data_IF_215160529783
#
_entry.id   IF_215160529783
#
_cell.length_a   1.000
_cell.length_b   1.000
_cell.length_c   1.000
_cell.angle_alpha   90.00
_cell.angle_beta   90.00
_cell.angle_gamma   90.00
#
_symmetry.space_group_name_H-M   'P 1'
#
loop_
_entity.id
_entity.type
_entity.pdbx_description
1 polymer ?
#
# COMPACT_ATOMS: atom_id res chain seq x y z
N UNK A 1 -14.11 -44.27 -17.10
CA UNK A 1 -14.37 -43.38 -16.26
C UNK A 1 -12.95 -43.04 -16.45
N UNK A 2 -13.60 -41.59 -17.13
CA UNK A 2 -11.50 -41.07 -17.99
C UNK A 2 -11.40 -39.58 -17.29
N UNK A 3 -10.28 -39.72 -17.03
CA UNK A 3 -9.98 -38.68 -16.17
C UNK A 3 -9.57 -37.16 -17.25
N UNK A 4 -10.46 -36.06 -16.92
CA UNK A 4 -10.37 -35.20 -17.97
C UNK A 4 -9.18 -34.26 -17.03
N UNK A 5 -7.69 -34.42 -18.08
CA UNK A 5 -6.75 -33.30 -18.02
C UNK A 5 -7.39 -31.37 -17.86
N UNK A 6 -6.89 -30.98 -17.21
CA UNK A 6 -7.31 -29.67 -16.87
C UNK A 6 -6.57 -28.54 -18.06
N UNK A 7 -5.85 -29.37 -18.83
CA UNK A 7 -5.85 -28.82 -20.27
C UNK A 7 -6.69 -28.16 -20.94
N UNK A 8 -7.43 -28.74 -21.15
CA UNK A 8 -8.43 -28.84 -22.40
C UNK A 8 -9.80 -27.10 -21.99
N UNK A 9 -10.09 -27.47 -20.53
CA UNK A 9 -10.33 -25.90 -20.18
C UNK A 9 -10.24 -24.70 -20.79
N UNK A 10 -8.78 -24.90 -21.07
CA UNK A 10 -7.43 -23.29 -21.11
C UNK A 10 -8.01 -23.61 -23.13
N UNK A 11 -8.29 -24.64 -23.63
CA UNK A 11 -8.39 -24.09 -25.35
C UNK A 11 -9.71 -23.66 -25.41
N UNK A 12 -10.63 -23.83 -24.65
CA UNK A 12 -12.19 -23.25 -25.13
C UNK A 12 -12.18 -21.86 -24.88
N UNK A 13 -11.46 -21.21 -24.49
CA UNK A 13 -11.67 -19.46 -23.75
C UNK A 13 -11.10 -18.92 -25.09
N UNK A 14 -10.86 -19.48 -26.08
CA UNK A 14 -10.07 -18.69 -27.47
C UNK A 14 -11.26 -18.89 -28.96
N UNK A 15 -11.99 -17.45 -28.99
CA UNK A 15 -13.57 -17.52 -29.59
C UNK A 15 -14.32 -18.22 -29.32
N UNK A 16 -15.59 -17.00 -29.16
CA UNK A 16 -16.81 -17.30 -29.13
C UNK A 16 -17.43 -16.00 -29.17
N UNK A 17 -17.16 -14.78 -29.87
CA UNK A 17 -18.24 -13.83 -29.97
C UNK A 17 -19.22 -13.80 -30.60
N UNK A 18 -20.60 -14.49 -30.06
CA UNK A 18 -21.78 -14.67 -30.81
C UNK A 18 -23.00 -14.58 -29.76
N UNK A 19 -23.38 -13.11 -29.73
CA UNK A 19 -24.28 -12.96 -29.11
C UNK A 19 -25.93 -13.39 -29.59
N UNK A 20 -26.38 -14.36 -29.28
CA UNK A 20 -27.94 -14.88 -29.93
C UNK A 20 -28.72 -13.75 -28.97
N UNK A 21 -29.81 -12.91 -29.32
CA UNK A 21 -30.57 -12.55 -29.06
C UNK A 21 -31.39 -13.19 -28.84
N UNK A 22 -32.35 -13.49 -27.83
CA UNK A 22 -33.89 -14.34 -27.73
C UNK A 22 -34.89 -13.28 -27.76
N UNK A 23 -36.25 -13.49 -28.62
CA UNK A 23 -37.21 -12.48 -28.31
C UNK A 23 -37.68 -12.67 -27.00
N UNK A 24 -38.76 -12.23 -26.45
CA UNK A 24 -39.75 -12.13 -25.20
C UNK A 24 -40.18 -13.53 -24.92
N UNK A 25 -40.48 -14.44 -26.17
CA UNK A 25 -40.62 -15.69 -26.28
C UNK A 25 -40.46 -16.67 -25.93
N UNK A 26 -39.27 -16.85 -25.85
CA UNK A 26 -37.68 -17.50 -25.78
C UNK A 26 -37.62 -18.18 -27.39
N UNK A 27 -38.00 -17.95 -28.26
CA UNK A 27 -37.23 -18.30 -29.84
C UNK A 27 -36.05 -17.56 -30.25
N UNK A 28 -35.26 -18.30 -30.60
CA UNK A 28 -33.75 -18.05 -31.02
C UNK A 28 -34.14 -17.08 -32.77
N UNK A 29 -33.45 -16.22 -32.84
CA UNK A 29 -33.82 -15.14 -34.34
C UNK A 29 -32.21 -15.69 -34.56
N UNK A 30 -32.51 -16.34 -35.68
CA UNK A 30 -31.16 -16.04 -36.62
C UNK A 30 -31.35 -14.88 -37.50
N UNK A 31 -29.69 -14.16 -37.55
CA UNK A 31 -29.44 -12.80 -38.75
C UNK A 31 -30.01 -13.21 -40.11
N UNK A 32 -30.75 -12.36 -40.60
CA UNK A 32 -30.97 -12.83 -42.07
C UNK A 32 -29.92 -12.00 -42.85
N UNK A 33 -29.36 -12.68 -44.26
CA UNK A 33 -28.67 -12.06 -44.82
C UNK A 33 -29.10 -11.38 -46.05
N UNK A 34 -29.34 -10.10 -46.18
CA UNK A 34 -29.14 -10.01 -47.89
C UNK A 34 -28.93 -8.56 -47.90
N UNK A 35 -27.42 -8.31 -48.60
CA UNK A 35 -27.12 -7.31 -49.81
C UNK A 35 -27.53 -5.40 -49.98
N UNK A 36 -26.56 -5.16 -49.90
CA UNK A 36 -25.70 -3.99 -50.73
C UNK A 36 -27.02 -2.81 -51.18
N UNK A 37 -26.54 -1.07 -50.66
CA UNK A 37 -26.16 -0.27 -51.22
C UNK A 37 -26.60 0.71 -50.38
N UNK A 38 -25.78 1.83 -50.67
CA UNK A 38 -24.98 3.04 -49.91
C UNK A 38 -26.31 4.12 -50.08
N UNK A 39 -26.21 4.81 -48.40
CA UNK A 39 -26.72 6.40 -49.31
C UNK A 39 -26.82 6.99 -47.68
N UNK A 40 -25.75 8.26 -47.47
CA UNK A 40 -25.63 9.42 -46.74
C UNK A 40 -25.44 9.27 -45.17
N UNK A 41 -24.47 9.98 -44.75
CA UNK A 41 -23.87 10.61 -43.21
C UNK A 41 -25.80 11.11 -43.05
N UNK A 42 -26.10 11.17 -41.67
CA UNK A 42 -26.95 12.40 -41.27
C UNK A 42 -26.52 12.78 -39.51
N UNK A 43 -26.32 13.14 -39.10
CA UNK A 43 -26.39 13.62 -37.17
C UNK A 43 -27.05 13.62 -36.74
N UNK A 44 -27.39 12.54 -35.56
CA UNK A 44 -27.66 13.21 -34.09
C UNK A 44 -27.97 11.76 -33.24
N UNK A 45 -27.68 11.56 -32.40
CA UNK A 45 -28.41 11.36 -30.93
C UNK A 45 -27.66 10.72 -30.17
N UNK A 46 -27.34 11.41 -28.72
CA UNK A 46 -26.88 11.45 -27.47
C UNK A 46 -27.23 10.38 -26.72
N UNK A 47 -26.82 9.80 -25.74
CA UNK A 47 -27.12 8.87 -24.56
C UNK A 47 -27.04 7.94 -24.82
N UNK A 48 -26.22 6.91 -23.99
CA UNK A 48 -26.28 6.11 -21.94
C UNK A 48 -25.15 6.72 -21.28
N UNK A 49 -24.51 7.88 -21.57
CA UNK A 49 -23.97 8.53 -20.48
C UNK A 49 -24.40 9.27 -19.00
N UNK A 50 -25.69 10.10 -19.31
CA UNK A 50 -26.20 10.81 -18.22
C UNK A 50 -26.85 10.53 -16.97
N UNK A 51 -26.98 8.40 -16.94
CA UNK A 51 -28.34 8.14 -15.69
C UNK A 51 -27.00 8.36 -14.63
N UNK A 52 -26.00 7.75 -14.98
CA UNK A 52 -24.46 7.69 -14.01
C UNK A 52 -23.77 8.82 -12.94
N UNK A 53 -23.99 9.92 -14.22
CA UNK A 53 -23.50 11.07 -13.66
C UNK A 53 -24.70 11.92 -12.53
N UNK A 54 -25.88 11.35 -13.17
CA UNK A 54 -27.56 11.96 -12.43
C UNK A 54 -26.78 11.13 -10.86
N UNK A 55 -26.93 9.84 -10.77
CA UNK A 55 -26.99 9.31 -9.44
C UNK A 55 -25.81 9.71 -8.58
N UNK A 56 -24.79 9.92 -9.30
CA UNK A 56 -23.32 10.71 -8.20
C UNK A 56 -23.88 11.59 -7.90
N UNK A 57 -24.52 12.90 -8.91
CA UNK A 57 -24.67 14.01 -8.46
C UNK A 57 -25.86 14.45 -7.41
N UNK A 58 -26.75 13.71 -7.70
CA UNK A 58 -28.02 13.53 -6.56
C UNK A 58 -27.91 13.07 -4.99
N UNK A 59 -26.89 12.33 -5.36
CA UNK A 59 -26.10 11.75 -4.03
C UNK A 59 -25.59 12.95 -3.11
N UNK A 60 -24.19 13.15 -4.17
CA UNK A 60 -23.69 14.94 -3.39
C UNK A 60 -24.52 15.77 -2.89
N UNK A 61 -25.75 16.25 -4.19
CA UNK A 61 -26.41 17.51 -3.01
C UNK A 61 -27.16 17.03 -2.29
N UNK A 62 -27.71 15.47 -1.72
CA UNK A 62 -28.60 15.44 -0.79
C UNK A 62 -27.72 15.45 0.41
N UNK A 63 -26.33 14.93 0.29
CA UNK A 63 -25.15 14.88 1.19
C UNK A 63 -25.10 16.68 1.72
N UNK A 64 -24.95 16.95 0.96
CA UNK A 64 -24.40 18.87 0.86
C UNK A 64 -25.74 19.51 1.97
N UNK A 65 -26.47 19.38 1.24
CA UNK A 65 -28.36 19.86 1.91
C UNK A 65 -28.67 19.28 3.31
N UNK A 66 -27.88 18.37 3.35
CA UNK A 66 -27.98 17.63 4.93
C UNK A 66 -27.09 18.20 6.21
N UNK A 67 -25.82 18.31 5.24
CA UNK A 67 -24.64 19.40 5.92
C UNK A 67 -25.04 20.46 5.95
N UNK A 68 -25.65 20.85 5.15
CA UNK A 68 -26.14 22.55 5.19
C UNK A 68 -27.13 22.62 6.46
N UNK A 69 -27.93 21.57 6.74
CA UNK A 69 -29.12 22.11 7.84
C UNK A 69 -28.41 21.47 9.41
N UNK A 70 -27.59 20.50 9.23
CA UNK A 70 -26.58 20.25 10.75
C UNK A 70 -26.22 21.85 11.16
N UNK A 71 -25.33 22.34 10.36
CA UNK A 71 -24.41 23.64 10.48
C UNK A 71 -25.56 24.74 10.98
N UNK A 72 -26.80 24.22 10.67
CA UNK A 72 -27.65 25.91 10.76
C UNK A 72 -28.19 25.34 12.18
N UNK A 73 -28.20 24.46 12.79
CA UNK A 73 -28.67 24.17 13.83
C UNK A 73 -27.76 23.58 15.47
N UNK A 74 -26.43 23.92 14.86
CA UNK A 74 -25.70 23.53 15.83
C UNK A 74 -24.29 24.97 16.38
N UNK A 75 -25.40 25.89 17.17
CA UNK A 75 -24.71 27.01 17.41
C UNK A 75 -24.41 27.29 18.72
N UNK A 76 -23.25 26.05 19.43
CA UNK A 76 -22.72 26.30 20.77
C UNK A 76 -21.86 24.97 20.59
N UNK A 77 -20.66 24.95 20.12
CA UNK A 77 -19.60 23.91 20.82
C UNK A 77 -18.18 24.27 19.83
N UNK A 78 -16.84 24.45 21.08
CA UNK A 78 -15.90 24.31 20.58
C UNK A 78 -15.45 24.62 19.45
N UNK A 79 -14.98 25.45 18.56
CA UNK A 79 -14.44 24.82 17.05
C UNK A 79 -12.75 25.20 17.42
N UNK A 80 -12.41 23.26 17.38
CA UNK A 80 -11.05 23.43 17.71
C UNK A 80 -10.26 24.52 16.15
N UNK A 81 -9.04 24.97 16.69
CA UNK A 81 -8.28 25.72 15.52
C UNK A 81 -8.00 24.82 14.52
N UNK A 82 -8.23 24.99 13.10
CA UNK A 82 -7.93 24.55 11.92
C UNK A 82 -6.89 23.86 12.18
N UNK A 83 -6.55 23.05 11.40
CA UNK A 83 -5.00 22.32 11.66
C UNK A 83 -4.43 21.60 12.72
N UNK A 84 -4.89 21.22 13.87
CA UNK A 84 -4.43 20.99 14.77
C UNK A 84 -4.66 19.02 14.59
N UNK A 85 -3.81 18.32 15.03
CA UNK A 85 -3.85 16.76 14.88
C UNK A 85 -5.41 16.48 15.95
N UNK A 86 -6.26 16.07 16.30
CA UNK A 86 -6.97 15.41 17.50
C UNK A 86 -5.98 14.09 18.20
N UNK A 87 -5.70 14.74 19.05
CA UNK A 87 -4.59 13.83 19.81
C UNK A 87 -6.44 12.75 20.50
N UNK A 88 -6.05 11.21 20.15
CA UNK A 88 -6.70 10.12 20.71
C UNK A 88 -6.93 10.51 22.25
N UNK A 89 -6.26 10.61 22.76
CA UNK A 89 -6.43 11.15 24.63
C UNK A 89 -7.75 11.60 24.54
N UNK A 90 -8.22 12.79 23.81
CA UNK A 90 -8.90 13.77 23.84
C UNK A 90 -10.19 12.99 23.71
N UNK A 91 -10.13 12.10 22.28
CA UNK A 91 -11.27 11.55 21.99
C UNK A 91 -11.85 10.27 22.83
N UNK A 92 -10.64 9.44 23.46
CA UNK A 92 -11.03 8.33 24.11
C UNK A 92 -11.62 9.23 25.56
N UNK A 93 -10.96 10.29 26.02
CA UNK A 93 -11.62 10.87 27.16
C UNK A 93 -13.09 11.77 27.09
N UNK A 94 -13.39 11.67 25.80
CA UNK A 94 -14.71 12.36 25.77
C UNK A 94 -15.59 11.16 25.14
N UNK A 95 -14.88 10.15 24.45
CA UNK A 95 -16.34 8.79 24.09
C UNK A 95 -14.91 7.92 24.75
N UNK A 96 -15.69 6.94 25.88
CA UNK A 96 -14.43 6.10 26.19
C UNK A 96 -15.06 4.65 25.54
N UNK A 97 -16.13 4.52 25.28
CA UNK A 97 -16.80 3.20 24.74
C UNK A 97 -16.16 3.12 23.01
N UNK A 98 -15.49 3.82 22.20
CA UNK A 98 -15.05 3.95 21.11
C UNK A 98 -14.40 3.19 20.51
N UNK A 99 -13.85 2.73 19.70
CA UNK A 99 -13.32 1.19 18.95
C UNK A 99 -12.08 2.12 18.25
N UNK A 100 -10.98 1.20 18.59
CA UNK A 100 -9.91 1.94 18.11
C UNK A 100 -9.85 2.35 16.42
N UNK A 101 -10.75 1.48 15.88
CA UNK A 101 -10.96 1.87 14.36
C UNK A 101 -11.72 3.39 14.16
N UNK A 102 -12.74 3.28 15.00
CA UNK A 102 -13.30 4.76 14.79
C UNK A 102 -12.61 6.44 15.17
N UNK A 103 -11.73 5.56 16.15
CA UNK A 103 -10.54 6.79 16.53
C UNK A 103 -9.95 7.30 15.25
N UNK A 104 -9.65 6.04 14.75
CA UNK A 104 -8.95 6.74 13.52
C UNK A 104 -9.50 7.18 12.05
N UNK A 105 -10.75 7.00 12.05
CA UNK A 105 -11.36 7.27 11.18
C UNK A 105 -11.98 9.19 11.90
N UNK A 106 -12.36 9.00 13.23
CA UNK A 106 -12.35 10.16 13.54
C UNK A 106 -11.38 11.38 13.03
N UNK A 107 -9.98 10.99 13.57
CA UNK A 107 -8.62 11.72 13.20
C UNK A 107 -8.56 11.88 11.40
N UNK A 108 -8.78 11.01 10.39
CA UNK A 108 -9.07 10.96 9.06
C UNK A 108 -10.11 12.22 8.45
N UNK A 109 -11.56 11.80 9.32
CA UNK A 109 -12.08 13.20 8.75
C UNK A 109 -12.16 14.34 9.54
N UNK A 110 -10.90 14.24 10.72
CA UNK A 110 -11.03 15.93 11.09
C UNK A 110 -9.62 16.50 10.44
N UNK A 111 -8.53 15.69 9.61
CA UNK A 111 -8.33 15.95 8.90
C UNK A 111 -8.47 16.50 7.62
N UNK A 112 -9.49 15.84 6.72
CA UNK A 112 -9.60 16.11 6.06
C UNK A 112 -11.20 17.31 5.76
N UNK A 113 -11.41 17.43 6.73
CA UNK A 113 -12.60 18.87 7.36
C UNK A 113 -12.62 19.41 8.52
N UNK A 114 -11.43 19.92 8.75
CA UNK A 114 -11.03 21.10 9.36
C UNK A 114 -11.76 22.26 10.65
N UNK A 115 -12.77 22.21 10.05
CA UNK A 115 -14.00 23.05 10.60
C UNK A 115 -14.99 22.13 11.04
N UNK A 116 -14.93 20.82 11.18
CA UNK A 116 -15.56 19.87 11.64
C UNK A 116 -15.48 19.54 13.00
N UNK A 117 -16.83 19.62 13.67
CA UNK A 117 -16.69 19.66 14.91
C UNK A 117 -16.52 18.38 15.79
N UNK A 118 -15.72 17.73 16.64
CA UNK A 118 -15.32 16.54 16.85
C UNK A 118 -16.34 15.75 17.33
N UNK A 119 -17.79 15.93 17.71
CA UNK A 119 -18.95 15.50 17.74
C UNK A 119 -19.71 14.97 16.13
N UNK A 120 -19.54 15.82 14.99
CA UNK A 120 -19.54 15.71 13.85
C UNK A 120 -18.90 14.80 12.88
N UNK A 121 -17.84 14.84 13.54
CA UNK A 121 -16.50 13.62 13.15
C UNK A 121 -17.07 12.47 13.77
N UNK A 122 -16.98 12.37 15.12
CA UNK A 122 -17.57 11.08 15.70
C UNK A 122 -18.46 10.22 15.25
N UNK A 123 -20.01 10.89 15.05
CA UNK A 123 -20.73 10.46 14.49
C UNK A 123 -21.06 9.95 12.58
N UNK A 124 -20.22 10.82 12.03
CA UNK A 124 -19.75 10.90 10.80
C UNK A 124 -18.65 8.94 10.54
N UNK A 125 -17.88 9.11 11.56
CA UNK A 125 -16.81 8.09 11.83
C UNK A 125 -17.76 7.03 12.36
N UNK A 126 -18.96 6.98 13.01
CA UNK A 126 -19.22 5.85 13.62
C UNK A 126 -20.26 5.32 12.19
N UNK A 127 -20.59 6.17 11.66
CA UNK A 127 -21.95 5.75 10.42
C UNK A 127 -20.93 5.18 9.62
N UNK A 128 -19.92 5.81 9.10
CA UNK A 128 -18.85 5.05 8.24
C UNK A 128 -18.32 3.36 8.78
N UNK A 129 -17.62 3.76 9.99
CA UNK A 129 -17.42 2.65 10.40
C UNK A 129 -18.66 1.09 10.38
N UNK A 130 -19.74 1.65 10.88
CA UNK A 130 -20.70 1.04 10.89
C UNK A 130 -21.30 0.20 9.01
N UNK A 131 -21.54 1.37 8.58
CA UNK A 131 -21.76 1.20 6.88
C UNK A 131 -20.70 -0.03 6.52
N UNK A 132 -19.45 0.31 6.66
CA UNK A 132 -18.30 -0.35 6.57
C UNK A 132 -18.33 -2.12 7.21
N UNK A 133 -19.13 -1.95 8.23
CA UNK A 133 -19.12 -3.32 9.20
C UNK A 133 -17.57 -3.35 9.95
N UNK A 134 -17.07 -2.29 10.69
CA UNK A 134 -16.13 -1.97 11.27
C UNK A 134 -14.84 -1.36 10.23
N UNK A 135 -14.70 -0.71 9.20
CA UNK A 135 -13.41 -0.19 8.84
C UNK A 135 -13.62 1.34 8.22
N UNK A 136 -12.25 1.95 8.20
CA UNK A 136 -12.05 2.94 7.86
C UNK A 136 -12.85 3.05 6.28
N UNK A 137 -13.97 3.93 6.52
CA UNK A 137 -14.27 4.55 5.04
C UNK A 137 -13.60 5.64 4.23
N UNK A 138 -13.63 5.64 3.45
CA UNK A 138 -12.81 6.57 2.03
C UNK A 138 -11.85 5.47 1.11
N UNK A 139 -11.41 4.46 1.65
CA UNK A 139 -10.89 3.35 0.80
C UNK A 139 -11.49 2.86 -0.51
N UNK A 140 -12.76 3.18 -0.65
CA UNK A 140 -13.85 3.36 -1.65
C UNK A 140 -13.21 2.00 -2.64
N UNK A 141 -14.18 0.84 -2.27
CA UNK A 141 -13.84 -0.49 -3.52
C UNK A 141 -13.78 -1.90 -2.91
N UNK A 142 -14.24 -2.78 -3.85
CA UNK A 142 -14.49 -4.02 -3.25
C UNK A 142 -13.19 -4.60 -2.36
N UNK A 143 -13.48 -4.67 -1.63
CA UNK A 143 -12.40 -6.12 -0.73
C UNK A 143 -12.15 -7.56 -1.96
N UNK A 144 -10.97 -7.56 -1.79
CA UNK A 144 -10.21 -8.37 -2.69
C UNK A 144 -9.75 -9.96 -1.68
N UNK A 145 -10.63 -10.94 -2.03
CA UNK A 145 -10.41 -12.40 -0.52
C UNK A 145 -9.20 -12.92 -0.85
N UNK A 146 -8.83 -12.89 -2.54
CA UNK A 146 -7.92 -14.01 -3.04
C UNK A 146 -7.31 -13.62 -4.22
N UNK A 147 -5.93 -14.12 -4.80
CA UNK A 147 -5.59 -13.91 -6.31
C UNK A 147 -6.48 -14.14 -7.31
N UNK A 148 -7.20 -14.86 -7.12
CA UNK A 148 -8.51 -15.34 -8.46
C UNK A 148 -9.58 -13.91 -8.20
N UNK A 149 -9.75 -13.61 -7.33
CA UNK A 149 -10.95 -12.13 -7.00
C UNK A 149 -9.84 -10.86 -7.83
N UNK A 150 -8.39 -10.82 -7.48
CA UNK A 150 -8.06 -9.71 -7.43
C UNK A 150 -7.75 -9.86 -9.37
N UNK A 151 -7.28 -11.20 -10.16
CA UNK A 151 -7.04 -11.49 -11.21
C UNK A 151 -8.47 -11.06 -12.18
N UNK A 152 -10.09 -11.43 -11.60
CA UNK A 152 -11.45 -11.15 -11.89
C UNK A 152 -11.49 -9.46 -12.04
N UNK A 153 -11.26 -8.89 -10.49
CA UNK A 153 -11.17 -7.31 -10.34
C UNK A 153 -10.14 -6.37 -11.45
N UNK A 154 -8.86 -7.15 -11.27
CA UNK A 154 -8.15 -6.26 -11.99
C UNK A 154 -8.47 -6.32 -13.78
N UNK A 155 -9.12 -7.63 -14.50
CA UNK A 155 -9.85 -7.57 -15.60
C UNK A 155 -10.79 -6.69 -15.68
N UNK A 156 -11.53 -6.49 -15.23
CA UNK A 156 -12.99 -5.70 -15.23
C UNK A 156 -12.40 -4.60 -15.22
N UNK A 157 -11.09 -3.69 -15.06
CA UNK A 157 -10.77 -2.34 -15.47
C UNK A 157 -10.00 -2.78 -16.52
N UNK A 158 -10.81 -3.66 -17.58
CA UNK A 158 -9.87 -3.09 -18.79
C UNK A 158 -8.71 -3.11 -19.76
N UNK A 159 -7.60 -3.54 -18.61
CA UNK A 159 -6.23 -3.71 -18.90
C UNK A 159 -5.78 -5.36 -19.30
N UNK A 160 -4.70 -4.67 -19.98
CA UNK A 160 -4.55 -6.16 -20.73
C UNK A 160 -4.11 -6.80 -19.15
N UNK A 161 -3.95 -7.86 -18.68
CA UNK A 161 -3.68 -9.20 -17.47
C UNK A 161 -3.27 -9.79 -17.92
N UNK A 162 -2.26 -10.33 -19.04
CA UNK A 162 -1.70 -11.31 -19.31
C UNK A 162 -0.57 -11.71 -18.70
N UNK A 163 0.10 -10.79 -18.65
CA UNK A 163 1.76 -10.80 -17.76
C UNK A 163 1.20 -10.90 -16.33
N UNK A 164 0.68 -10.20 -15.65
CA UNK A 164 0.09 -9.82 -14.63
C UNK A 164 -0.77 -11.12 -13.72
N UNK A 165 -1.69 -11.52 -14.64
CA UNK A 165 -2.27 -13.05 -14.39
C UNK A 165 -1.49 -13.81 -13.69
N UNK A 166 -0.71 -14.21 -14.51
CA UNK A 166 0.62 -15.45 -14.61
C UNK A 166 1.33 -15.11 -13.41
N UNK A 167 1.77 -13.41 -13.55
CA UNK A 167 2.80 -13.14 -11.81
C UNK A 167 1.82 -13.49 -11.16
N UNK A 168 0.77 -13.61 -10.80
CA UNK A 168 -0.36 -13.23 -9.11
C UNK A 168 -0.67 -15.20 -9.32
N UNK A 169 -0.98 -15.78 -10.24
CA UNK A 169 -0.76 -17.47 -10.28
C UNK A 169 0.50 -17.68 -9.71
N UNK A 170 1.68 -17.64 -10.27
CA UNK A 170 3.01 -18.01 -10.20
C UNK A 170 3.06 -17.34 -8.27
N UNK A 171 2.46 -16.64 -7.77
CA UNK A 171 3.26 -16.17 -6.59
C UNK A 171 1.60 -16.42 -5.46
N UNK A 172 0.67 -17.03 -5.88
CA UNK A 172 -0.56 -16.76 -5.36
C UNK A 172 -0.59 -16.85 -3.61
N UNK A 173 0.15 -17.80 -3.09
CA UNK A 173 0.03 -18.41 -2.14
C UNK A 173 0.69 -17.02 -0.63
N UNK A 174 1.68 -16.15 -1.68
CA UNK A 174 2.31 -15.03 -1.06
C UNK A 174 1.20 -13.71 -1.37
N UNK A 175 0.53 -13.75 -2.48
CA UNK A 175 -0.37 -12.75 -2.73
C UNK A 175 -1.90 -13.23 -2.00
N UNK A 176 -2.50 -14.29 -1.18
CA UNK A 176 -3.27 -14.47 -0.61
C UNK A 176 -3.07 -14.13 0.99
N UNK A 177 -1.86 -14.55 1.24
CA UNK A 177 -1.53 -13.93 2.79
C UNK A 177 -1.32 -12.75 2.65
N UNK A 178 -0.75 -11.84 1.73
CA UNK A 178 -1.09 -10.10 1.90
C UNK A 178 -2.48 -9.56 2.01
N UNK A 179 -3.25 -10.22 0.72
CA UNK A 179 -4.76 -9.71 0.97
C UNK A 179 -5.70 -10.15 2.26
N UNK A 180 -5.24 -11.36 3.12
CA UNK A 180 -5.82 -11.57 4.08
C UNK A 180 -5.16 -11.13 5.24
N UNK A 181 -4.34 -10.43 5.61
CA UNK A 181 -3.76 -9.66 6.61
C UNK A 181 -3.67 -8.51 6.24
N UNK A 182 -3.64 -7.93 5.11
CA UNK A 182 -3.70 -6.10 4.72
C UNK A 182 -4.97 -6.02 4.10
N UNK A 183 -6.26 -6.68 4.00
CA UNK A 183 -7.25 -6.63 3.56
C UNK A 183 -7.44 -5.74 2.33
N UNK A 184 -6.45 -5.78 1.24
CA UNK A 184 -6.45 -5.06 0.36
C UNK A 184 -7.85 -4.73 -0.47
N UNK A 185 -8.19 -3.34 -0.93
CA UNK A 185 -9.28 -3.21 -2.73
C UNK A 185 -8.73 -2.61 -3.59
N UNK A 186 -9.69 -2.76 -4.55
CA UNK A 186 -9.21 -2.81 -5.88
C UNK A 186 -8.32 -1.42 -5.87
N UNK A 187 -9.34 -0.30 -5.06
CA UNK A 187 -8.60 1.09 -5.10
C UNK A 187 -7.09 0.98 -4.93
N UNK A 188 -6.20 0.19 -4.33
CA UNK A 188 -5.13 0.16 -3.78
C UNK A 188 -4.26 0.29 -5.09
N UNK A 189 -4.62 -0.50 -5.80
CA UNK A 189 -3.98 -0.95 -7.39
C UNK A 189 -3.72 -0.27 -8.53
N UNK A 190 -4.16 1.32 -8.24
CA UNK A 190 -4.28 2.10 -9.19
C UNK A 190 -3.93 1.52 -10.76
N UNK A 191 -4.65 1.15 -11.25
CA UNK A 191 -4.58 0.68 -13.08
C UNK A 191 -5.82 1.22 -13.38
N UNK A 192 -4.98 1.73 -14.72
CA UNK A 192 -5.44 2.26 -15.58
C UNK A 192 -5.82 1.70 -16.78
N UNK A 193 -7.17 1.82 -17.12
CA UNK A 193 -7.88 0.81 -18.72
C UNK A 193 -6.54 0.90 -19.75
N UNK A 194 -6.10 2.19 -19.98
CA UNK A 194 -5.06 1.85 -20.95
C UNK A 194 -3.43 1.48 -20.74
N UNK A 195 -3.41 0.90 -19.41
CA UNK A 195 -1.83 0.11 -18.91
C UNK A 195 -1.71 -1.43 -19.90
N UNK A 196 -0.48 -1.25 -19.94
CA UNK A 196 -0.05 -2.88 -20.37
C UNK A 196 0.04 -3.68 -19.29
N UNK A 197 0.09 -5.15 -19.79
CA UNK A 197 0.42 -5.81 -19.11
C UNK A 197 1.48 -5.96 -18.12
N UNK A 198 2.48 -5.46 -18.12
CA UNK A 198 3.61 -4.76 -17.70
C UNK A 198 3.37 -3.78 -17.16
N UNK A 199 2.72 -2.43 -16.77
CA UNK A 199 2.54 -1.88 -15.80
C UNK A 199 1.62 -2.38 -14.85
N UNK A 200 0.68 -3.18 -15.88
CA UNK A 200 -0.34 -3.84 -14.57
C UNK A 200 0.33 -4.61 -12.79
N UNK A 201 1.43 -5.45 -13.86
CA UNK A 201 2.16 -6.42 -13.26
C UNK A 201 3.10 -5.46 -12.18
N UNK A 202 3.43 -4.49 -12.65
CA UNK A 202 4.10 -3.31 -11.54
C UNK A 202 3.29 -2.56 -10.80
N UNK A 203 2.11 -1.80 -11.25
CA UNK A 203 1.75 -1.48 -9.77
C UNK A 203 0.64 -2.67 -8.60
N UNK A 204 0.49 -3.80 -9.35
CA UNK A 204 0.77 -4.81 -8.77
C UNK A 204 1.70 -5.38 -7.43
N UNK A 205 2.87 -5.69 -7.89
CA UNK A 205 3.72 -5.44 -7.28
C UNK A 205 4.00 -3.94 -5.96
N UNK A 206 4.12 -2.68 -6.52
CA UNK A 206 4.43 -1.86 -5.72
C UNK A 206 3.04 -1.96 -5.01
N UNK A 207 1.95 -2.76 -5.24
CA UNK A 207 1.10 -2.29 -3.86
C UNK A 207 0.81 -3.41 -2.87
N UNK A 208 1.70 -4.47 -3.39
CA UNK A 208 2.23 -5.38 -2.08
C UNK A 208 3.65 -5.17 -1.64
N UNK A 209 4.18 -4.26 -2.38
CA UNK A 209 5.39 -3.73 -1.72
C UNK A 209 5.26 -2.91 -0.48
N UNK A 210 4.14 -1.19 -1.12
CA UNK A 210 3.99 -0.10 -0.35
C UNK A 210 3.06 -0.04 0.77
N UNK A 211 2.12 -1.42 0.46
CA UNK A 211 0.82 -1.22 1.37
C UNK A 211 1.22 -2.11 2.53
N UNK A 212 1.84 -2.38 2.82
CA UNK A 212 2.55 -3.36 4.53
C UNK A 212 2.94 -2.13 5.71
N UNK A 213 3.83 -1.38 4.71
CA UNK A 213 4.79 -0.01 5.36
C UNK A 213 3.22 0.87 5.63
N UNK A 214 2.31 1.05 5.44
CA UNK A 214 1.13 1.75 5.38
C UNK A 214 0.03 1.24 6.27
N UNK A 215 -0.21 0.36 6.28
CA UNK A 215 -1.42 -0.11 7.14
C UNK A 215 -0.83 -0.40 8.27
N UNK A 216 0.16 -1.40 8.84
CA UNK A 216 0.53 -1.90 9.46
C UNK A 216 1.81 -0.86 10.57
N UNK A 217 0.65 -0.40 11.62
CA UNK A 217 1.32 0.71 12.24
C UNK A 217 2.41 0.05 13.33
N UNK A 218 2.36 -0.89 13.88
CA UNK A 218 3.44 -1.99 14.94
C UNK A 218 4.25 -2.55 14.54
N UNK A 219 5.44 -2.39 15.16
CA UNK A 219 6.82 -3.18 14.53
C UNK A 219 6.17 -4.64 15.06
N UNK A 220 5.53 -5.34 15.92
CA UNK A 220 5.29 -6.24 16.76
C UNK A 220 4.71 -6.79 15.25
N UNK A 221 3.62 -6.56 14.88
CA UNK A 221 2.24 -6.86 14.15
C UNK A 221 3.27 -6.92 12.50
N UNK A 222 4.17 -5.79 12.34
CA UNK A 222 4.81 -6.25 11.29
C UNK A 222 5.97 -7.14 10.96
N UNK A 223 6.74 -7.30 12.25
CA UNK A 223 7.41 -8.57 12.52
C UNK A 223 6.46 -10.20 12.03
N UNK A 224 5.59 -9.85 12.98
CA UNK A 224 4.09 -11.26 12.42
C UNK A 224 4.17 -11.23 11.15
N UNK A 225 3.62 -10.18 10.06
CA UNK A 225 3.29 -10.13 8.71
C UNK A 225 4.46 -10.63 8.11
N UNK A 226 5.44 -9.75 8.39
CA UNK A 226 6.64 -10.47 7.54
C UNK A 226 7.15 -12.28 7.91
N UNK A 227 7.03 -12.89 8.78
CA UNK A 227 7.46 -14.38 8.93
C UNK A 227 6.42 -14.81 8.17
N UNK A 228 4.96 -14.38 8.11
CA UNK A 228 3.82 -14.75 7.30
C UNK A 228 4.22 -15.07 5.77
N UNK A 229 4.73 -13.94 5.10
CA UNK A 229 5.18 -13.68 4.21
C UNK A 229 6.63 -14.18 3.69
N UNK A 230 7.37 -14.16 4.48
CA UNK A 230 8.78 -15.58 4.30
C UNK A 230 8.04 -17.28 4.46
N UNK A 231 6.92 -17.28 5.28
CA UNK A 231 6.61 -18.72 5.40
C UNK A 231 5.87 -18.92 3.68
N UNK A 232 4.99 -18.33 3.42
CA UNK A 232 4.23 -18.15 1.77
C UNK A 232 4.98 -18.58 0.99
N UNK A 233 6.28 -17.55 0.55
CA UNK A 233 7.48 -17.42 -0.37
C UNK A 233 8.46 -17.05 -0.05
N UNK A 234 9.36 -18.16 0.48
CA UNK A 234 11.10 -18.03 1.22
C UNK A 234 11.56 -16.57 0.43
N UNK A 235 11.74 -17.21 -0.68
CA UNK A 235 12.79 -16.25 -1.79
C UNK A 235 12.09 -14.84 -2.47
N UNK A 236 11.12 -14.67 -3.02
CA UNK A 236 10.65 -13.15 -3.49
C UNK A 236 9.84 -12.67 -2.15
N UNK A 237 9.27 -13.01 -0.64
CA UNK A 237 9.54 -12.16 0.84
C UNK A 237 10.54 -11.65 1.24
N UNK A 238 11.65 -12.73 1.13
CA UNK A 238 13.01 -12.52 1.88
C UNK A 238 13.23 -10.76 0.84
N UNK A 239 13.03 -11.09 -0.11
CA UNK A 239 13.59 -9.88 -0.73
C UNK A 239 12.82 -8.33 -0.79
N UNK A 240 11.71 -8.39 -0.72
CA UNK A 240 10.31 -7.88 -0.28
C UNK A 240 10.71 -7.13 1.00
N UNK A 241 10.85 -8.01 2.09
CA UNK A 241 10.82 -7.88 3.63
C UNK A 241 12.02 -6.23 3.90
N UNK A 242 12.86 -6.60 3.36
CA UNK A 242 13.94 -5.09 3.44
C UNK A 242 13.60 -3.87 3.28
N UNK A 243 12.57 -3.98 2.10
CA UNK A 243 12.21 -2.76 1.09
C UNK A 243 10.52 -2.25 2.37
N UNK A 244 9.78 -3.46 2.36
CA UNK A 244 8.74 -3.03 3.46
C UNK A 244 9.51 -2.53 4.32
N UNK A 245 10.23 -2.98 5.10
CA UNK A 245 10.75 -2.45 6.23
C UNK A 245 11.03 -1.07 6.37
N UNK A 246 12.09 -0.58 5.37
CA UNK A 246 12.78 0.79 5.09
C UNK A 246 11.17 1.56 5.51
N UNK A 247 10.32 1.11 4.27
CA UNK A 247 9.47 2.12 4.11
C UNK A 247 8.34 2.10 5.34
N UNK A 248 8.13 1.42 6.43
CA UNK A 248 7.78 0.99 7.23
C UNK A 248 8.49 2.15 8.42
N UNK A 249 9.74 2.29 8.24
CA UNK A 249 10.67 3.04 9.25
C UNK A 249 10.24 4.43 8.73
N UNK A 250 10.45 4.99 7.28
CA UNK A 250 9.97 6.03 6.99
C UNK A 250 8.60 6.23 7.34
N UNK A 251 7.76 5.78 7.27
CA UNK A 251 6.36 5.78 7.50
C UNK A 251 6.03 6.36 8.90
N UNK A 252 6.45 5.40 9.92
CA UNK A 252 6.12 4.89 11.36
C UNK A 252 7.21 5.72 11.87
N UNK A 253 7.87 5.94 11.99
CA UNK A 253 9.42 6.15 12.77
C UNK A 253 9.53 7.86 12.45
N UNK A 254 9.26 8.77 13.58
CA UNK A 254 9.25 9.81 12.86
C UNK A 254 10.41 10.74 13.43
N UNK A 255 11.78 9.84 14.02
CA UNK A 255 12.94 10.73 12.91
C UNK A 255 13.68 10.46 11.99
N UNK A 256 12.91 9.32 11.43
CA UNK A 256 13.78 8.90 9.98
C UNK A 256 12.71 9.58 9.09
N UNK A 257 11.72 10.19 9.25
CA UNK A 257 10.72 11.15 7.47
C UNK A 257 11.48 11.94 7.47
N UNK A 258 12.56 12.47 7.54
CA UNK A 258 13.87 13.26 6.69
C UNK A 258 14.74 12.34 5.78
N UNK A 259 15.07 11.26 6.61
CA UNK A 259 16.44 10.46 6.41
C UNK A 259 16.13 9.86 5.11
N UNK A 260 15.23 10.21 3.78
CA UNK A 260 15.04 9.56 2.80
C UNK A 260 16.39 9.76 1.57
N UNK A 261 17.14 10.55 1.86
CA UNK A 261 18.17 10.23 0.76
C UNK A 261 18.98 9.30 0.98
N UNK A 262 19.53 8.56 0.27
CA UNK A 262 20.44 7.64 -0.36
C UNK A 262 21.75 7.88 -0.75
N UNK A 263 23.02 7.37 -0.28
CA UNK A 263 24.17 8.18 -0.61
C UNK A 263 24.73 6.27 -1.50
N UNK A 264 25.26 7.08 -2.81
CA UNK A 264 25.69 5.44 -3.75
C UNK A 264 27.38 6.07 -3.95
N UNK A 265 27.91 4.91 -3.13
CA UNK A 265 29.26 4.65 -3.52
C UNK A 265 29.56 3.92 -4.96
N UNK A 266 30.53 4.34 -5.68
CA UNK A 266 30.76 3.76 -6.69
C UNK A 266 32.01 2.37 -5.86
N UNK A 267 32.31 1.38 -6.50
CA UNK A 267 33.55 0.76 -6.09
C UNK A 267 34.42 1.17 -6.21
N UNK A 268 35.22 0.86 -4.96
CA UNK A 268 37.04 1.56 -5.36
C UNK A 268 37.43 0.88 -4.48
N UNK A 269 38.83 0.65 -4.39
CA UNK A 269 39.86 -0.09 -3.69
C UNK A 269 39.14 -1.34 -3.40
N UNK A 270 39.19 -1.34 -1.93
CA UNK A 270 39.18 -3.03 -1.16
C UNK A 270 37.86 -3.33 -1.27
N UNK A 271 37.06 -2.70 -1.56
CA UNK A 271 35.39 -2.68 -1.35
C UNK A 271 35.19 -3.60 -2.61
N UNK A 272 34.30 -4.50 -1.91
CA UNK A 272 33.36 -5.99 -2.73
C UNK A 272 32.69 -5.68 -3.85
N UNK A 273 31.73 -4.43 -3.73
CA UNK A 273 31.30 -4.02 -4.77
C UNK A 273 30.82 -2.70 -4.51
N UNK A 274 30.11 -1.54 -5.23
CA UNK A 274 29.59 -0.53 -4.93
C UNK A 274 28.37 -0.54 -3.51
N UNK A 275 28.24 0.51 -2.85
CA UNK A 275 27.20 0.46 -1.77
C UNK A 275 25.72 1.54 -2.24
N UNK A 276 25.02 1.45 -1.94
CA UNK A 276 24.06 2.37 -1.29
C UNK A 276 23.60 2.21 -0.38
N UNK A 277 23.60 3.56 0.61
CA UNK A 277 22.78 3.49 1.96
C UNK A 277 21.83 3.59 1.77
N UNK A 278 20.96 3.01 3.10
CA UNK A 278 19.28 3.31 2.92
C UNK A 278 18.40 4.60 3.40
N UNK A 279 19.60 5.09 4.14
CA UNK A 279 19.45 6.75 4.24
C UNK A 279 20.52 7.06 4.40
N UNK A 280 20.26 8.93 4.96
CA UNK A 280 21.39 9.56 4.79
C UNK A 280 20.69 10.98 5.75
N UNK A 281 21.47 11.26 6.87
CA UNK A 281 20.97 12.30 7.94
C UNK A 281 22.14 13.25 7.60
N UNK A 282 21.94 14.58 6.57
CA UNK A 282 23.04 15.60 6.60
C UNK A 282 23.21 16.35 7.60
N UNK A 283 22.16 16.50 8.42
CA UNK A 283 22.77 17.69 10.01
C UNK A 283 24.22 16.47 10.82
N UNK A 284 23.57 15.12 11.40
CA UNK A 284 25.03 14.22 11.54
C UNK A 284 25.95 13.83 10.71
N UNK A 285 25.73 14.05 9.77
CA UNK A 285 26.54 13.08 8.54
C UNK A 285 26.76 11.88 8.52
N UNK A 286 25.79 10.92 8.65
CA UNK A 286 25.81 9.92 9.28
C UNK A 286 24.85 8.98 7.82
N UNK A 287 25.23 8.31 7.53
CA UNK A 287 24.61 7.20 6.86
C UNK A 287 24.17 6.22 7.67
N UNK A 288 22.42 5.61 7.44
CA UNK A 288 21.72 4.36 7.69
C UNK A 288 21.47 3.26 7.04
N UNK A 289 21.64 2.37 7.82
CA UNK A 289 21.29 0.98 7.23
C UNK A 289 20.58 0.45 7.72
N UNK A 290 19.20 -0.02 7.01
CA UNK A 290 17.79 -1.07 7.40
C UNK A 290 18.22 -2.43 7.44
N UNK A 291 17.89 -3.08 8.22
CA UNK A 291 17.82 -4.51 7.94
C UNK A 291 17.06 -5.42 9.08
N UNK A 292 15.97 -5.35 8.46
CA UNK A 292 15.19 -6.79 8.23
C UNK A 292 15.44 -8.22 8.53
N UNK A 293 16.52 -8.44 9.11
CA UNK A 293 16.94 -9.96 9.93
C UNK A 293 17.53 -10.04 11.08
N UNK A 294 17.28 -11.28 11.34
CA UNK A 294 17.36 -11.69 12.34
C UNK A 294 18.69 -11.95 12.74
N UNK A 295 19.42 -12.48 11.68
CA UNK A 295 20.88 -13.03 12.05
C UNK A 295 21.63 -11.51 11.63
N UNK A 296 22.97 -12.10 11.11
CA UNK A 296 24.13 -11.17 11.16
C UNK A 296 23.95 -10.37 10.46
N UNK A 297 24.61 -8.91 9.79
CA UNK A 297 24.67 -8.61 8.99
C UNK A 297 26.16 -9.13 8.21
N UNK A 298 26.10 -8.90 6.77
CA UNK A 298 26.99 -9.40 5.89
C UNK A 298 28.05 -8.87 5.89
N UNK A 299 29.58 -10.37 6.07
CA UNK A 299 30.80 -9.73 6.61
C UNK A 299 30.96 -8.64 5.60
N UNK A 300 30.76 -8.79 4.42
CA UNK A 300 31.87 -7.98 3.17
C UNK A 300 31.10 -6.29 2.72
N UNK A 301 29.67 -6.43 3.52
CA UNK A 301 29.25 -4.92 3.34
C UNK A 301 29.43 -4.71 4.82
N UNK A 302 29.59 -4.94 5.94
CA UNK A 302 30.48 -4.38 7.17
C UNK A 302 31.80 -3.99 6.84
N UNK A 303 32.44 -4.55 6.00
CA UNK A 303 34.32 -4.26 5.78
C UNK A 303 33.93 -3.15 4.58
N UNK A 304 33.03 -2.79 3.71
CA UNK A 304 32.65 -2.10 2.80
C UNK A 304 32.31 -0.47 3.39
N UNK A 305 31.54 -0.94 3.80
CA UNK A 305 31.84 0.32 4.79
C UNK A 305 32.31 0.65 6.09
N UNK A 306 33.15 -0.03 6.54
CA UNK A 306 34.81 0.02 7.24
C UNK A 306 35.48 1.12 6.34
N UNK A 307 35.66 0.35 5.59
CA UNK A 307 35.90 0.94 4.36
C UNK A 307 35.98 2.41 3.89
N UNK A 308 34.44 2.69 3.64
CA UNK A 308 34.48 3.90 3.41
C UNK A 308 34.47 5.09 4.60
N UNK A 309 33.96 4.67 5.46
CA UNK A 309 34.08 5.41 6.70
C UNK A 309 35.91 5.96 6.89
N UNK A 310 36.53 4.69 7.09
CA UNK A 310 38.05 4.89 7.59
C UNK A 310 38.83 5.56 6.28
N UNK A 311 38.61 5.32 5.05
CA UNK A 311 38.86 5.98 3.91
C UNK A 311 38.41 7.77 3.38
N UNK A 312 37.14 7.82 3.91
CA UNK A 312 36.72 9.17 4.04
C UNK A 312 36.24 8.75 2.24
N UNK A 313 35.92 7.79 1.51
CA UNK A 313 35.33 7.64 0.45
C UNK A 313 34.20 8.57 0.00
N UNK A 314 34.11 9.48 -0.95
CA UNK A 314 33.15 10.26 -1.39
C UNK A 314 32.15 9.45 -2.12
N UNK A 315 30.72 9.54 -1.59
CA UNK A 315 29.60 9.31 -2.73
C UNK A 315 29.47 10.00 -4.41
N UNK A 316 28.51 9.42 -4.90
CA UNK A 316 28.34 9.96 -6.28
C UNK A 316 27.89 11.58 -5.70
N UNK A 317 27.36 11.66 -4.92
CA UNK A 317 27.38 13.66 -4.44
C UNK A 317 28.11 14.07 -3.79
N UNK A 318 29.69 13.25 -3.74
CA UNK A 318 30.68 14.31 -3.47
C UNK A 318 30.78 14.41 -1.86
N UNK A 319 30.19 13.44 -1.20
CA UNK A 319 29.81 13.35 0.72
C UNK A 319 30.56 12.39 1.28
N UNK A 320 31.21 12.72 1.99
CA UNK A 320 32.08 11.41 2.63
C UNK A 320 31.03 11.31 4.14
N UNK A 321 30.97 10.80 4.57
CA UNK A 321 29.83 10.51 5.86
C UNK A 321 30.97 10.18 6.87
N UNK A 322 30.22 9.93 8.29
CA UNK A 322 31.31 10.10 9.64
C UNK A 322 31.44 8.95 10.29
N UNK A 323 29.67 8.11 10.10
CA UNK A 323 29.88 7.22 10.61
C UNK A 323 28.69 5.84 10.28
N UNK A 324 28.09 4.72 10.32
CA UNK A 324 27.37 4.16 9.94
C UNK A 324 25.93 3.64 10.94
N UNK A 325 24.67 4.02 10.66
CA UNK A 325 23.78 3.13 11.90
C UNK A 325 23.37 2.38 11.19
N UNK A 326 23.04 1.31 11.58
CA UNK A 326 22.46 0.01 11.52
C UNK A 326 21.20 0.05 12.56
N UNK A 327 20.07 -0.05 11.89
CA UNK A 327 18.98 -0.02 12.16
C UNK A 327 18.15 -1.70 11.58
N UNK A 328 17.81 -2.31 13.47
CA UNK A 328 17.06 -3.52 13.49
C UNK A 328 15.57 -3.47 14.16
N UNK A 329 14.51 -4.36 13.52
CA UNK A 329 13.27 -4.68 13.95
C UNK A 329 12.95 -4.93 15.40
N UNK A 330 14.53 -5.05 16.17
CA UNK A 330 13.87 -5.18 17.72
C UNK A 330 15.41 -5.31 18.32
N UNK A 331 15.40 -4.94 19.92
CA UNK A 331 16.13 -5.71 20.83
C UNK A 331 16.62 -6.27 20.16
N UNK A 332 16.24 -8.05 20.19
CA UNK A 332 17.01 -9.22 19.68
C UNK A 332 17.88 -9.38 18.55
N UNK A 333 17.83 -8.59 17.26
CA UNK A 333 18.38 -8.76 16.29
C UNK A 333 19.52 -7.72 16.19
N UNK A 334 19.34 -6.65 17.13
CA UNK A 334 20.16 -5.35 17.67
C UNK A 334 21.32 -6.52 18.60
N UNK A 335 20.93 -6.87 19.52
CA UNK A 335 22.05 -7.75 20.54
C UNK A 335 22.57 -8.84 19.47
N UNK A 336 22.10 -9.46 18.40
CA UNK A 336 22.66 -10.82 17.69
C UNK A 336 23.72 -9.91 16.62
N UNK A 337 23.32 -8.56 16.20
CA UNK A 337 24.75 -8.13 15.54
C UNK A 337 25.60 -6.78 16.35
N UNK A 338 25.79 -6.81 17.75
CA UNK A 338 26.47 -5.95 19.28
C UNK A 338 27.49 -5.71 18.40
N UNK A 339 28.14 -7.44 18.22
CA UNK A 339 29.49 -7.33 17.66
C UNK A 339 30.47 -6.31 16.56
N UNK A 340 28.96 -5.67 16.13
CA UNK A 340 29.58 -4.07 15.17
C UNK A 340 29.92 -3.11 15.99
N UNK A 341 29.39 -2.83 17.46
CA UNK A 341 30.17 -1.38 18.10
C UNK A 341 31.74 -1.81 18.30
N UNK A 342 32.09 -2.70 17.79
CA UNK A 342 33.61 -2.92 18.28
C UNK A 342 33.94 -2.11 16.81
N UNK A 343 33.67 -1.63 16.10
CA UNK A 343 34.34 -1.16 14.79
C UNK A 343 33.84 0.53 15.22
N UNK A 344 34.90 1.24 14.78
CA UNK A 344 35.18 2.55 14.89
C UNK A 344 33.81 3.60 13.98
N UNK A 345 32.94 4.12 14.91
CA UNK A 345 31.71 5.33 13.90
C UNK A 345 30.75 4.20 13.27
N UNK A 346 30.44 2.75 13.90
CA UNK A 346 29.87 2.37 13.34
C UNK A 346 28.55 1.82 15.03
N UNK A 347 27.07 2.05 14.91
CA UNK A 347 26.08 1.98 15.76
C UNK A 347 25.28 1.14 15.46
N UNK A 348 24.71 0.79 16.80
CA UNK A 348 23.52 -0.66 16.71
C UNK A 348 22.40 0.43 17.25
N UNK A 349 21.38 -0.18 16.52
CA UNK A 349 20.19 0.68 16.90
C UNK A 349 19.23 0.00 16.64
N UNK A 350 17.71 -0.22 17.64
CA UNK A 350 16.48 -1.02 17.18
C UNK A 350 15.32 -0.82 17.47
N UNK A 351 14.47 -1.42 16.93
CA UNK A 351 12.56 -0.31 17.40
C UNK A 351 12.49 -0.79 18.26
N UNK A 352 12.31 0.36 18.88
CA UNK A 352 11.83 -0.04 20.81
C UNK A 352 9.86 -0.37 20.13
N UNK A 353 9.55 -1.31 20.66
CA UNK A 353 7.95 -1.58 20.61
C UNK A 353 6.92 -0.53 21.37
N UNK A 354 5.87 -0.38 20.71
CA UNK A 354 5.32 0.66 21.15
C UNK A 354 4.24 1.28 19.81
N UNK A 355 3.12 2.47 20.72
CA UNK A 355 1.91 2.91 19.49
C UNK A 355 2.74 4.41 18.63
N UNK A 356 3.85 4.46 19.42
CA UNK A 356 4.81 5.47 18.59
C UNK A 356 6.27 5.27 18.55
N UNK A 357 6.38 4.16 17.48
CA UNK A 357 7.77 2.95 17.64
C UNK A 357 8.80 4.58 17.25
N UNK A 358 10.18 4.36 18.77
CA UNK A 358 11.33 4.90 18.39
C UNK A 358 12.19 4.29 18.49
N UNK A 359 13.22 4.69 17.01
CA UNK A 359 14.36 3.82 17.33
C UNK A 359 15.50 4.44 18.68
N UNK A 360 15.85 3.41 19.31
CA UNK A 360 16.76 2.92 20.73
C UNK A 360 18.28 2.84 20.21
N UNK A 361 19.42 3.58 20.65
CA UNK A 361 20.86 2.88 20.64
C UNK A 361 20.93 1.91 21.60
N UNK A 362 21.97 0.84 20.89
CA UNK A 362 21.78 -0.66 21.39
C UNK A 362 23.05 -0.38 22.43
#
# INVERSE_FOLDING_TARGET
MEKITYLECIQSITYRKDYTMFDKSGKRKLPNKTNSAPVTQSRSSTAPFDVMRLQQTIGNRAVGQLLQRAIKKGRTNKTYKAGRKINSDIITKKYPHVSQTVIEEIQRVHLEEPDMTLKAAYDLAEENVRKSGKRVVGRGGGKITDHTDLISKLSLLGADMSTAALYITNHCSLIDTNLRELEFLVSDFKVHPSYSAKQVKTAVTDAFMEMPSKLIRTMSSFNSFAEEEVAAEKSTSSAWKGNQFEQWVDVNVKSFSTRKQRLSFPKTGSMSKARDSDGYDSKTNEIWDYKHVSGPVDVDQVKDYEYIIQKKVKSADNIAPTAVNYLFPDLSAAQANSGLKSKNNFNVWYIQPGMSPEAKKL
#
